data_IF_433252752772
#
_entry.id   IF_433252752772
#
_cell.length_a   1.000
_cell.length_b   1.000
_cell.length_c   1.000
_cell.angle_alpha   90.00
_cell.angle_beta   90.00
_cell.angle_gamma   90.00
#
_symmetry.space_group_name_H-M   'P 1'
#
loop_
_entity.id
_entity.type
_entity.pdbx_description
1 polymer ?
#
# COMPACT_ATOMS: atom_id res chain seq x y z
N UNK A 1 36.40 -3.26 -38.76
CA UNK A 1 35.92 -4.48 -37.70
C UNK A 1 35.69 -3.82 -36.29
N UNK A 2 36.67 -2.17 -35.65
CA UNK A 2 36.27 -1.24 -34.30
C UNK A 2 34.66 -1.22 -34.40
N UNK A 3 34.57 -0.60 -35.12
CA UNK A 3 32.87 0.48 -35.56
C UNK A 3 31.76 -0.80 -34.94
N UNK A 4 31.86 -2.05 -35.08
CA UNK A 4 30.95 -3.04 -35.53
C UNK A 4 31.20 -3.36 -33.94
N UNK A 5 32.06 -3.37 -33.43
CA UNK A 5 32.39 -3.87 -31.57
C UNK A 5 31.75 -2.81 -30.74
N UNK A 6 32.57 -1.54 -31.49
CA UNK A 6 31.81 -0.05 -30.90
C UNK A 6 30.07 -0.31 -30.73
N UNK A 7 29.72 -0.41 -31.81
CA UNK A 7 27.86 -0.63 -31.77
C UNK A 7 27.37 -2.02 -30.80
N UNK A 8 28.25 -2.98 -30.44
CA UNK A 8 28.18 -3.31 -30.14
C UNK A 8 27.94 -3.53 -28.54
N UNK A 9 28.83 -2.99 -28.04
CA UNK A 9 28.79 -2.53 -26.68
C UNK A 9 27.82 -1.38 -26.01
N UNK A 10 27.53 -0.73 -27.11
CA UNK A 10 26.51 0.03 -27.13
C UNK A 10 25.03 -0.31 -26.80
N UNK A 11 25.09 -1.24 -28.04
CA UNK A 11 23.40 -1.98 -27.87
C UNK A 11 23.71 -2.65 -26.39
N UNK A 12 24.81 -3.56 -25.90
CA UNK A 12 24.68 -4.26 -24.51
C UNK A 12 24.55 -2.96 -23.46
N UNK A 13 25.23 -1.77 -23.49
CA UNK A 13 25.33 -0.98 -22.36
C UNK A 13 23.74 -0.18 -22.45
N UNK A 14 23.03 -0.13 -23.07
CA UNK A 14 21.30 0.54 -23.44
C UNK A 14 20.54 -0.64 -23.27
N UNK A 15 20.97 -2.12 -23.58
CA UNK A 15 20.00 -3.10 -23.30
C UNK A 15 20.00 -3.46 -21.47
N UNK A 16 21.19 -3.31 -20.81
CA UNK A 16 21.07 -3.18 -18.61
C UNK A 16 20.80 -1.72 -18.42
N UNK A 17 20.76 -1.32 -18.92
CA UNK A 17 19.42 0.33 -18.43
C UNK A 17 18.48 0.23 -18.62
N UNK A 18 17.56 -0.81 -19.21
CA UNK A 18 16.70 -1.17 -19.27
C UNK A 18 16.04 -2.53 -18.39
N UNK A 19 16.82 -2.42 -17.36
CA UNK A 19 16.30 -4.04 -16.08
C UNK A 19 15.32 -2.81 -15.34
N UNK A 20 14.27 -3.12 -15.44
CA UNK A 20 12.84 -2.26 -14.28
C UNK A 20 14.03 -3.46 -13.25
N UNK A 21 13.72 -2.43 -12.00
CA UNK A 21 14.00 -3.14 -10.40
C UNK A 21 12.56 -3.29 -9.62
N UNK A 22 11.59 -4.19 -10.25
CA UNK A 22 10.21 -4.55 -9.56
C UNK A 22 11.27 -5.24 -8.39
N UNK A 23 11.06 -4.91 -6.95
CA UNK A 23 11.14 -6.03 -5.94
C UNK A 23 10.54 -7.12 -5.70
N UNK A 24 11.49 -8.22 -6.27
CA UNK A 24 11.00 -10.03 -6.56
C UNK A 24 9.79 -9.67 -5.05
N UNK A 25 9.77 -9.76 -4.05
CA UNK A 25 9.09 -9.83 -2.92
C UNK A 25 7.93 -9.01 -2.54
N UNK A 26 7.55 -8.21 -3.28
CA UNK A 26 6.55 -7.51 -3.27
C UNK A 26 4.89 -7.81 -4.13
N UNK A 27 4.40 -8.85 -3.26
CA UNK A 27 2.78 -9.17 -3.91
C UNK A 27 2.42 -8.31 -4.54
N UNK A 28 1.53 -6.79 -3.62
CA UNK A 28 1.03 -5.86 -4.38
C UNK A 28 1.08 -4.92 -3.87
N UNK A 29 1.46 -3.79 -4.46
CA UNK A 29 1.23 -2.01 -3.93
C UNK A 29 -0.03 -1.70 -5.35
N UNK A 30 -1.07 -1.22 -4.69
CA UNK A 30 -2.12 -1.07 -5.42
C UNK A 30 -2.16 0.87 -4.00
N UNK A 31 -2.46 1.81 -5.19
CA UNK A 31 -3.25 3.28 -4.43
C UNK A 31 -4.52 3.13 -5.39
N UNK A 32 -5.44 3.27 -4.45
CA UNK A 32 -6.70 4.14 -5.15
C UNK A 32 -7.29 5.83 -4.64
N UNK A 33 -7.50 6.60 -5.60
CA UNK A 33 -7.63 7.75 -5.47
C UNK A 33 -9.22 7.54 -5.12
N UNK A 34 -9.68 8.47 -3.82
CA UNK A 34 -11.03 9.11 -3.17
C UNK A 34 -11.13 10.20 -4.13
N UNK A 35 -12.26 9.82 -4.76
CA UNK A 35 -13.12 10.89 -5.53
C UNK A 35 -13.36 12.65 -4.48
N UNK A 36 -12.67 13.62 -4.82
CA UNK A 36 -13.68 14.96 -4.69
C UNK A 36 -12.72 15.12 -2.98
N UNK A 37 -11.55 13.95 -2.48
CA UNK A 37 -10.79 13.77 -1.26
C UNK A 37 -11.78 13.34 -0.47
N UNK A 38 -13.21 13.27 -0.53
CA UNK A 38 -14.39 12.49 0.53
C UNK A 38 -14.06 11.27 0.55
N UNK A 39 -13.61 10.66 1.34
CA UNK A 39 -14.13 8.91 1.77
C UNK A 39 -15.35 8.94 2.74
N UNK A 40 -16.07 8.78 1.47
CA UNK A 40 -17.60 8.28 2.11
C UNK A 40 -17.71 7.43 3.63
N UNK A 41 -18.61 6.94 4.24
CA UNK A 41 -18.44 5.71 5.04
C UNK A 41 -19.22 4.80 4.13
N UNK A 42 -20.16 4.70 3.12
CA UNK A 42 -20.70 3.16 2.28
C UNK A 42 -19.68 3.16 1.10
N UNK A 43 -18.34 3.86 1.35
CA UNK A 43 -17.03 4.01 0.13
C UNK A 43 -16.18 2.83 0.98
N UNK A 44 -15.74 1.58 0.24
CA UNK A 44 -14.71 1.32 0.89
C UNK A 44 -13.77 0.73 -0.41
N UNK A 45 -12.19 0.91 0.02
CA UNK A 45 -11.17 0.27 -0.37
C UNK A 45 -11.46 -1.28 -1.05
N UNK A 46 -10.83 -2.06 -1.71
CA UNK A 46 -10.83 -3.19 -1.96
C UNK A 46 -9.83 -3.72 -2.91
N UNK A 47 -8.65 -4.90 -1.74
CA UNK A 47 -7.53 -4.70 -2.92
C UNK A 47 -7.50 -6.62 -2.76
N UNK A 48 -7.74 -7.05 -4.11
CA UNK A 48 -7.28 -8.28 -4.13
C UNK A 48 -6.07 -8.73 -3.92
N UNK A 49 -5.76 -9.76 -3.38
CA UNK A 49 -4.44 -10.15 -2.72
C UNK A 49 -4.39 -12.12 -3.04
N UNK A 50 -3.25 -12.28 -4.20
CA UNK A 50 -3.31 -13.59 -4.05
C UNK A 50 -2.06 -14.09 -3.10
N UNK A 51 -2.31 -14.76 -2.46
CA UNK A 51 -1.19 -15.75 -1.51
C UNK A 51 -1.42 -16.97 -2.01
N UNK A 52 0.20 -17.14 -3.06
CA UNK A 52 0.90 -18.13 -3.62
C UNK A 52 1.01 -19.40 -2.05
N UNK A 53 2.34 -18.96 -1.60
CA UNK A 53 2.21 -19.80 -0.60
C UNK A 53 2.41 -19.46 1.26
N UNK A 54 0.86 -20.13 1.66
CA UNK A 54 0.60 -19.35 2.89
C UNK A 54 1.73 -19.77 4.14
N UNK A 55 2.77 -20.37 4.01
CA UNK A 55 4.05 -21.58 5.06
C UNK A 55 5.00 -20.24 5.37
N UNK A 56 4.60 -18.77 4.19
CA UNK A 56 5.75 -17.33 4.31
C UNK A 56 4.83 -16.77 5.29
N UNK A 57 5.25 -15.70 6.12
CA UNK A 57 5.11 -14.56 6.63
C UNK A 57 5.33 -13.13 5.67
N UNK A 58 4.30 -12.26 5.99
CA UNK A 58 4.07 -11.38 5.33
C UNK A 58 3.96 -9.77 5.55
N UNK A 59 4.47 -9.05 5.38
CA UNK A 59 4.44 -7.44 6.10
C UNK A 59 2.59 -6.71 5.23
N UNK A 60 2.24 -5.93 5.53
CA UNK A 60 1.46 -5.36 5.20
C UNK A 60 1.51 -3.84 4.94
N UNK A 61 0.98 -3.00 4.59
CA UNK A 61 0.91 -2.08 4.95
C UNK A 61 -0.27 -1.18 4.38
N UNK A 62 -0.42 0.00 5.08
CA UNK A 62 -1.39 1.24 4.70
C UNK A 62 -1.21 2.35 3.87
N UNK A 63 -0.77 2.64 2.60
CA UNK A 63 -0.20 3.97 2.28
C UNK A 63 -1.31 4.96 2.69
N UNK A 64 -1.44 6.13 3.03
CA UNK A 64 -2.15 7.06 3.27
C UNK A 64 -1.49 8.49 2.57
N UNK A 65 -2.52 8.90 2.19
CA UNK A 65 -2.20 10.46 1.62
C UNK A 65 -3.21 11.47 1.46
N UNK A 66 -2.83 12.54 2.34
CA UNK A 66 -4.11 13.32 2.66
C UNK A 66 -3.14 14.66 2.61
N UNK A 67 -4.59 15.33 2.31
CA UNK A 67 -4.22 17.16 1.98
C UNK A 67 -4.11 17.80 3.50
N UNK A 68 -3.68 18.78 3.40
CA UNK A 68 -3.32 19.98 4.36
C UNK A 68 -4.92 20.45 5.53
N UNK A 69 -5.67 19.81 4.71
CA UNK A 69 -7.53 20.65 4.97
C UNK A 69 -7.51 19.81 5.86
N UNK A 70 -7.16 18.45 5.87
CA UNK A 70 -7.60 17.47 6.72
C UNK A 70 -7.62 17.81 8.27
N UNK A 71 -9.15 17.91 8.88
CA UNK A 71 -8.93 18.21 10.35
C UNK A 71 -8.50 17.83 11.56
N UNK A 72 -8.26 16.31 11.11
CA UNK A 72 -8.06 15.71 12.68
C UNK A 72 -7.00 14.97 12.61
N UNK A 73 -6.44 14.78 14.09
CA UNK A 73 -4.84 14.55 14.09
C UNK A 73 -4.35 12.69 14.10
N UNK A 74 -5.79 12.45 13.72
CA UNK A 74 -5.89 10.33 13.45
C UNK A 74 -6.99 10.42 12.41
N UNK A 75 -6.61 9.13 11.71
CA UNK A 75 -7.66 8.58 11.42
C UNK A 75 -8.24 6.70 12.05
N UNK A 76 -9.46 6.57 12.24
CA UNK A 76 -9.98 5.35 12.72
C UNK A 76 -10.17 4.70 11.32
N UNK A 77 -9.54 3.64 11.15
CA UNK A 77 -9.97 2.36 9.76
C UNK A 77 -10.42 0.94 10.68
N UNK A 78 -11.76 0.16 9.64
CA UNK A 78 -11.84 -0.59 9.78
C UNK A 78 -11.32 -1.55 8.30
N UNK A 79 -10.68 -2.93 8.83
CA UNK A 79 -9.70 -3.77 7.97
C UNK A 79 -10.18 -5.17 8.05
N UNK A 80 -10.45 -5.42 6.98
CA UNK A 80 -11.49 -6.54 6.90
C UNK A 80 -10.36 -7.39 5.91
N UNK A 81 -10.29 -8.83 6.55
CA UNK A 81 -9.79 -9.70 5.70
C UNK A 81 -10.48 -11.01 5.49
N UNK A 82 -11.14 -10.61 4.25
CA UNK A 82 -12.08 -11.81 3.45
C UNK A 82 -11.10 -13.20 2.48
N UNK A 83 -11.26 -14.06 3.57
CA UNK A 83 -9.89 -15.26 2.80
C UNK A 83 -11.04 -16.23 2.10
N UNK A 84 -10.63 -17.09 1.29
CA UNK A 84 -10.76 -17.91 -0.03
C UNK A 84 -11.58 -18.62 0.05
N UNK A 85 -12.07 -19.07 1.60
CA UNK A 85 -13.23 -19.75 2.51
C UNK A 85 -14.39 -19.16 2.57
N UNK A 86 -14.24 -17.43 2.24
CA UNK A 86 -15.25 -16.13 2.91
C UNK A 86 -15.28 -16.10 3.88
N UNK A 87 -14.50 -16.52 5.29
CA UNK A 87 -14.52 -16.14 6.24
C UNK A 87 -13.86 -15.01 6.35
N UNK A 88 -14.40 -13.97 6.72
CA UNK A 88 -14.09 -12.45 7.12
C UNK A 88 -13.86 -11.89 8.65
N UNK A 89 -12.41 -11.38 8.96
CA UNK A 89 -11.71 -11.10 10.07
C UNK A 89 -11.96 -9.64 9.64
N UNK A 90 -12.57 -8.61 11.18
CA UNK A 90 -12.53 -7.35 11.56
C UNK A 90 -11.73 -6.73 12.33
N UNK A 91 -10.93 -5.89 11.81
CA UNK A 91 -10.02 -5.02 13.03
C UNK A 91 -10.58 -3.71 13.01
N UNK A 92 -10.81 -2.61 14.33
CA UNK A 92 -11.01 -1.39 14.40
C UNK A 92 -9.17 -1.26 14.48
N UNK A 93 -8.24 -0.65 14.11
CA UNK A 93 -6.89 0.79 13.91
C UNK A 93 -7.02 1.87 14.29
N UNK A 94 -6.56 2.47 14.75
CA UNK A 94 -6.35 3.83 14.76
C UNK A 94 -4.54 3.96 14.70
N UNK A 95 -4.85 5.28 13.53
CA UNK A 95 -4.03 6.00 12.81
C UNK A 95 -3.55 7.07 13.56
N UNK A 96 -2.70 7.41 14.20
CA UNK A 96 -1.95 8.85 14.57
C UNK A 96 -1.17 9.35 13.18
N UNK A 97 -1.90 10.60 13.22
CA UNK A 97 -1.50 11.98 12.01
C UNK A 97 -0.57 12.69 12.17
N UNK A 98 -1.17 13.52 13.47
CA UNK A 98 -0.26 14.65 13.66
C UNK A 98 -0.13 14.48 15.58
N UNK A 99 0.91 15.29 15.66
CA UNK A 99 0.95 15.58 17.41
C UNK A 99 0.27 16.48 17.43
N UNK A 100 -0.04 16.87 18.80
CA UNK A 100 -1.25 17.62 19.63
C UNK A 100 -0.83 19.14 19.39
N UNK A 101 0.52 19.31 18.83
CA UNK A 101 0.31 20.35 18.70
C UNK A 101 -0.03 21.23 16.99
N UNK A 102 -0.39 19.90 16.32
CA UNK A 102 -1.08 19.90 15.29
C UNK A 102 0.40 19.34 13.82
N UNK A 103 1.81 19.16 14.49
CA UNK A 103 2.61 18.76 13.70
C UNK A 103 2.12 17.50 13.24
N UNK A 104 2.37 17.31 11.67
CA UNK A 104 2.05 15.68 10.78
C UNK A 104 3.36 14.85 11.11
N UNK A 105 2.68 13.97 11.21
CA UNK A 105 3.99 12.86 11.11
C UNK A 105 4.33 12.37 10.02
N UNK A 106 3.46 12.63 9.06
CA UNK A 106 3.61 12.34 7.50
C UNK A 106 5.06 12.85 6.27
N UNK A 107 5.48 12.19 5.90
CA UNK A 107 6.29 12.69 4.83
C UNK A 107 5.52 13.60 3.52
N UNK A 108 5.90 14.75 3.33
CA UNK A 108 5.69 15.21 2.24
C UNK A 108 5.98 16.98 1.90
N UNK A 109 5.29 17.58 0.94
CA UNK A 109 6.07 19.01 0.76
C UNK A 109 4.41 19.94 0.49
N UNK A 110 4.69 21.01 0.80
CA UNK A 110 3.69 22.06 0.37
C UNK A 110 1.95 21.09 1.43
N UNK A 111 0.69 21.06 0.45
CA UNK A 111 -0.21 20.46 0.97
C UNK A 111 -0.47 19.12 1.28
N UNK A 112 0.29 18.48 1.46
CA UNK A 112 0.26 17.14 0.75
C UNK A 112 1.47 16.22 2.01
N UNK A 113 0.73 15.16 2.51
CA UNK A 113 1.10 14.43 3.96
C UNK A 113 0.99 12.99 3.51
N UNK A 114 2.24 11.96 3.29
CA UNK A 114 1.75 10.90 2.91
C UNK A 114 2.52 10.00 4.11
N UNK A 115 1.89 8.79 4.23
CA UNK A 115 2.26 7.69 5.18
C UNK A 115 2.22 6.25 4.68
N UNK A 116 2.91 5.58 5.33
CA UNK A 116 3.31 3.98 4.96
C UNK A 116 2.83 3.77 6.79
N UNK A 117 2.09 3.04 6.71
CA UNK A 117 1.48 2.52 8.23
C UNK A 117 1.10 1.09 8.39
N UNK A 118 2.46 0.49 9.66
CA UNK A 118 2.34 -0.96 9.47
C UNK A 118 0.75 -1.71 9.67
N UNK A 119 -0.02 -2.37 8.82
CA UNK A 119 -1.29 -3.00 8.95
C UNK A 119 -0.87 -4.00 9.87
N UNK A 120 -0.29 -5.38 9.46
CA UNK A 120 -0.23 -6.65 9.90
C UNK A 120 1.46 -6.89 9.56
N UNK A 121 1.90 -7.06 10.38
CA UNK A 121 3.60 -7.40 10.46
C UNK A 121 3.90 -8.99 10.89
N UNK A 122 4.88 -9.67 10.08
CA UNK A 122 4.79 -10.91 10.23
C UNK A 122 3.70 -11.88 10.26
N UNK A 123 2.65 -11.89 9.47
CA UNK A 123 1.88 -11.99 9.59
C UNK A 123 1.33 -13.45 8.49
N UNK A 124 0.79 -14.69 9.07
CA UNK A 124 0.78 -15.94 8.23
C UNK A 124 -0.75 -16.08 7.55
N UNK A 125 -0.95 -15.71 6.47
CA UNK A 125 -2.10 -16.32 5.66
C UNK A 125 -2.74 -17.72 6.53
N UNK A 126 -3.71 -18.48 6.41
CA UNK A 126 -4.07 -19.11 6.61
C UNK A 126 -4.46 -20.25 5.13
N UNK A 127 -4.72 -19.69 4.02
CA UNK A 127 -4.80 -20.69 3.27
C UNK A 127 -4.24 -19.99 1.69
N UNK A 128 -3.89 -20.86 0.84
CA UNK A 128 -3.67 -20.52 -0.45
C UNK A 128 -4.68 -19.76 -1.26
N UNK A 129 -4.41 -19.06 -1.92
CA UNK A 129 -5.74 -18.62 -2.58
C UNK A 129 -5.87 -16.75 -2.96
N UNK A 130 -7.12 -16.28 -3.13
CA UNK A 130 -7.45 -15.16 -3.19
C UNK A 130 -8.09 -14.62 -2.04
N UNK A 131 -7.19 -13.64 -1.37
CA UNK A 131 -8.30 -12.72 -0.20
C UNK A 131 -8.32 -11.63 -1.08
N UNK A 132 -9.69 -10.88 -0.13
CA UNK A 132 -9.72 -9.27 0.04
C UNK A 132 -9.22 -8.67 1.22
N UNK A 133 -8.38 -7.87 0.59
CA UNK A 133 -8.27 -6.74 2.28
C UNK A 133 -9.54 -5.50 1.69
N UNK A 134 -10.01 -5.27 2.69
CA UNK A 134 -10.86 -4.20 2.54
C UNK A 134 -10.99 -3.03 3.77
N UNK A 135 -10.86 -1.82 3.03
CA UNK A 135 -10.30 -0.74 4.40
C UNK A 135 -11.74 0.19 4.45
N UNK A 136 -12.22 0.48 5.04
CA UNK A 136 -13.06 1.37 5.46
C UNK A 136 -13.28 2.74 6.55
N UNK A 137 -13.19 3.68 6.32
CA UNK A 137 -13.25 4.80 7.36
C UNK A 137 -14.19 5.02 8.28
N UNK A 138 -13.63 4.91 10.06
CA UNK A 138 -14.42 4.63 11.02
C UNK A 138 -14.25 6.36 11.37
N UNK A 139 -14.50 7.34 10.94
CA UNK A 139 -14.52 8.64 12.30
C UNK A 139 -15.73 8.68 12.28
N UNK A 140 -16.01 9.58 13.37
CA UNK A 140 -17.43 10.03 14.06
C UNK A 140 -17.39 11.18 13.51
#
# INVERSE_FOLDING_TARGET
>A
MKFRQSLLLLVILIGSALSSCQDEKTIVDDNFEIAGHNWSYTEKVQIPVIIENPDLHYNSYVNLRLIASYKYSNIFLLIHIIGPDGKKTTERKEFKLALPDGEWLGSGSGNLYSYQIPLKENFKFTLKGKYVIELEQNMR
#
